data_IF_948125109298
#
_entry.id   IF_948125109298
#
_cell.length_a   1.000
_cell.length_b   1.000
_cell.length_c   1.000
_cell.angle_alpha   90.00
_cell.angle_beta   90.00
_cell.angle_gamma   90.00
#
_symmetry.space_group_name_H-M   'P 1'
#
loop_
_entity.id
_entity.type
_entity.pdbx_description
1 polymer ?
#
# COMPACT_ATOMS: atom_id res chain seq x y z
N UNK A 1 13.87 -20.41 17.74
CA UNK A 1 14.24 -20.66 16.00
C UNK A 1 12.64 -19.42 16.42
N UNK A 2 12.48 -18.73 14.66
CA UNK A 2 11.25 -18.00 14.46
C UNK A 2 10.84 -18.51 13.31
N UNK A 3 9.44 -18.30 13.05
CA UNK A 3 9.27 -18.60 11.25
C UNK A 3 9.27 -17.49 10.60
N UNK A 4 9.37 -17.54 9.16
CA UNK A 4 9.62 -16.45 8.24
C UNK A 4 8.95 -17.01 6.46
N UNK A 5 8.42 -16.39 6.13
CA UNK A 5 8.19 -16.77 4.84
C UNK A 5 9.54 -15.89 3.64
N UNK A 6 10.26 -16.99 3.48
CA UNK A 6 11.67 -16.44 3.08
C UNK A 6 10.76 -17.30 1.12
N UNK A 7 11.83 -16.06 0.26
CA UNK A 7 12.90 -16.59 -1.37
C UNK A 7 13.84 -16.81 -1.04
N UNK A 8 14.72 -17.86 -1.95
CA UNK A 8 16.04 -18.23 -2.33
C UNK A 8 16.85 -17.96 -4.27
N UNK A 9 15.28 -17.62 -4.24
CA UNK A 9 15.96 -17.40 -5.95
C UNK A 9 14.57 -16.37 -5.94
N UNK A 10 14.66 -15.61 -7.70
CA UNK A 10 13.48 -14.73 -7.74
C UNK A 10 12.67 -15.90 -8.73
N UNK A 11 11.18 -15.67 -8.74
CA UNK A 11 10.69 -16.36 -9.37
C UNK A 11 8.68 -15.81 -9.19
N UNK A 12 7.75 -16.61 -9.22
CA UNK A 12 6.73 -16.80 -8.77
C UNK A 12 6.37 -17.25 -7.57
N UNK A 13 5.27 -17.07 -7.15
CA UNK A 13 5.28 -17.72 -5.67
C UNK A 13 5.14 -18.84 -5.47
N UNK A 14 5.47 -20.00 -5.99
CA UNK A 14 6.14 -21.12 -5.98
C UNK A 14 7.46 -21.36 -5.10
N UNK A 15 8.16 -19.89 -5.75
CA UNK A 15 9.71 -20.21 -4.67
C UNK A 15 9.56 -19.94 -3.36
N UNK A 16 8.27 -19.62 -2.87
CA UNK A 16 8.38 -18.78 -1.66
C UNK A 16 8.25 -20.50 -0.69
N UNK A 17 8.86 -19.90 0.43
CA UNK A 17 9.05 -21.36 1.37
C UNK A 17 9.27 -20.97 2.92
N UNK A 18 7.91 -21.53 3.65
CA UNK A 18 8.13 -21.18 5.53
C UNK A 18 9.41 -21.79 5.70
N UNK A 19 10.59 -21.15 6.45
CA UNK A 19 11.65 -21.65 7.00
C UNK A 19 11.54 -20.97 8.39
N UNK A 20 12.31 -21.82 9.39
CA UNK A 20 13.07 -21.31 10.54
C UNK A 20 14.45 -20.70 10.62
N UNK A 21 14.11 -19.41 11.25
CA UNK A 21 15.21 -19.02 11.20
C UNK A 21 15.87 -18.99 13.04
N UNK A 22 17.17 -18.34 13.08
CA UNK A 22 17.57 -18.52 14.54
C UNK A 22 16.62 -16.93 15.13
N UNK A 23 16.59 -16.93 16.47
CA UNK A 23 16.15 -15.82 17.23
C UNK A 23 17.57 -14.78 17.11
N UNK A 24 17.18 -13.43 16.82
CA UNK A 24 17.86 -12.38 17.08
C UNK A 24 17.92 -11.87 17.80
N UNK A 25 18.65 -11.21 19.08
CA UNK A 25 18.81 -9.53 19.77
C UNK A 25 19.08 -8.64 19.05
N UNK A 26 18.02 -7.59 19.45
CA UNK A 26 18.63 -6.29 18.49
C UNK A 26 19.88 -5.71 19.39
N UNK A 27 20.57 -4.82 18.53
CA UNK A 27 21.67 -4.10 18.66
C UNK A 27 21.22 -2.54 19.44
N UNK A 28 22.21 -1.67 19.71
CA UNK A 28 22.00 -0.51 20.28
C UNK A 28 21.06 0.44 20.25
N UNK A 29 20.50 0.55 18.45
CA UNK A 29 19.62 1.19 18.10
C UNK A 29 18.47 0.70 17.68
N UNK A 30 18.07 -0.35 17.92
CA UNK A 30 17.24 -1.68 17.29
C UNK A 30 16.39 -2.08 18.35
N UNK A 31 14.70 -2.42 17.74
CA UNK A 31 13.95 -2.82 18.12
C UNK A 31 13.57 -4.34 18.19
N UNK A 32 13.26 -5.12 18.60
CA UNK A 32 12.96 -6.77 18.04
C UNK A 32 11.13 -6.15 18.25
N UNK A 33 10.49 -6.86 16.96
CA UNK A 33 8.96 -6.91 17.06
C UNK A 33 8.57 -7.99 17.03
N UNK A 34 7.86 -8.87 18.04
CA UNK A 34 7.05 -9.93 17.27
C UNK A 34 5.87 -9.37 16.12
N UNK A 35 6.06 -9.62 15.44
CA UNK A 35 5.15 -9.75 14.30
C UNK A 35 3.67 -10.56 14.39
N UNK A 36 2.29 -9.82 14.06
CA UNK A 36 1.34 -10.63 14.21
C UNK A 36 0.42 -10.45 13.24
N UNK A 37 0.51 -9.12 12.57
CA UNK A 37 -0.10 -9.33 10.81
C UNK A 37 1.14 -8.57 9.88
N UNK A 38 0.66 -9.12 8.66
CA UNK A 38 1.81 -8.42 7.61
C UNK A 38 0.38 -8.20 6.59
N UNK A 39 0.65 -6.94 5.99
CA UNK A 39 -0.57 -6.61 5.02
C UNK A 39 0.37 -6.69 3.32
N UNK A 40 -0.28 -7.36 2.88
CA UNK A 40 0.16 -7.64 1.40
C UNK A 40 0.09 -6.73 0.33
N UNK A 41 0.67 -6.41 -0.40
CA UNK A 41 0.81 -5.09 -1.83
C UNK A 41 1.02 -6.37 -2.99
N UNK A 42 1.00 -5.72 -4.46
CA UNK A 42 1.39 -6.31 -5.34
C UNK A 42 2.76 -5.96 -5.41
N UNK A 43 3.11 -4.94 -5.04
CA UNK A 43 4.87 -4.79 -5.13
C UNK A 43 5.88 -5.92 -4.55
N UNK A 44 5.46 -6.97 -3.57
CA UNK A 44 6.06 -7.64 -2.53
C UNK A 44 5.51 -8.72 -3.64
N UNK A 45 5.01 -9.48 -4.57
CA UNK A 45 5.30 -10.35 -5.38
C UNK A 45 6.04 -9.55 -6.81
N UNK A 46 5.55 -8.73 -7.32
CA UNK A 46 6.14 -8.00 -8.45
C UNK A 46 7.59 -7.67 -8.28
N UNK A 47 8.16 -7.23 -7.03
CA UNK A 47 9.56 -7.47 -6.91
C UNK A 47 10.29 -8.36 -6.52
N UNK A 48 9.74 -9.65 -6.53
CA UNK A 48 10.18 -11.40 -6.24
C UNK A 48 9.87 -11.54 -7.43
N UNK A 49 9.52 -11.12 -8.50
CA UNK A 49 9.19 -11.83 -9.96
C UNK A 49 10.02 -11.01 -10.50
N UNK A 50 10.57 -9.90 -10.14
CA UNK A 50 11.64 -9.45 -11.33
C UNK A 50 12.80 -8.82 -11.15
N UNK A 51 14.15 -9.53 -11.04
CA UNK A 51 15.35 -10.00 -10.46
C UNK A 51 16.55 -9.08 -11.14
N UNK A 52 15.43 -7.98 -12.71
CA UNK A 52 16.30 -6.66 -12.69
C UNK A 52 15.60 -5.50 -11.65
N UNK A 53 14.41 -5.39 -11.19
CA UNK A 53 13.96 -4.50 -10.53
C UNK A 53 14.57 -4.25 -8.95
N UNK A 54 14.42 -5.43 -8.69
CA UNK A 54 14.50 -5.77 -7.02
C UNK A 54 15.77 -5.48 -6.49
N UNK A 55 16.58 -5.44 -7.05
CA UNK A 55 18.11 -4.87 -6.34
C UNK A 55 17.54 -3.14 -6.39
N UNK A 56 16.83 -2.50 -7.11
CA UNK A 56 16.70 -0.93 -6.86
C UNK A 56 16.17 -0.85 -5.63
N UNK A 57 14.95 -1.84 -5.24
CA UNK A 57 14.78 -1.71 -3.88
C UNK A 57 15.47 -2.39 -2.63
N UNK A 58 16.96 -2.86 -2.81
CA UNK A 58 17.55 -3.19 -1.85
C UNK A 58 17.89 -4.47 -1.59
N UNK A 59 16.82 -5.24 -2.03
CA UNK A 59 16.56 -6.99 -1.79
C UNK A 59 17.80 -7.61 -2.08
N UNK A 60 18.12 -8.65 -1.62
CA UNK A 60 19.52 -9.18 -1.44
C UNK A 60 18.57 -10.41 -0.95
N UNK A 61 19.08 -11.64 -1.33
CA UNK A 61 18.95 -13.18 -1.46
C UNK A 61 19.70 -13.93 -0.45
N UNK A 62 19.28 -14.87 0.66
CA UNK A 62 17.81 -15.11 0.71
C UNK A 62 16.74 -13.54 1.14
N UNK A 63 15.74 -13.38 0.88
CA UNK A 63 14.57 -12.36 1.10
C UNK A 63 13.97 -12.78 1.83
N UNK A 64 13.01 -12.60 3.11
CA UNK A 64 11.98 -12.67 3.66
C UNK A 64 10.85 -11.27 3.16
N UNK A 65 9.67 -12.24 2.75
CA UNK A 65 8.47 -11.78 1.79
C UNK A 65 7.62 -10.39 2.63
N UNK A 66 7.02 -9.75 2.02
CA UNK A 66 5.96 -8.86 1.94
C UNK A 66 7.16 -7.85 2.90
N UNK A 67 6.38 -6.60 2.91
CA UNK A 67 6.91 -5.10 3.45
C UNK A 67 6.54 -5.02 4.86
N UNK A 68 5.26 -4.60 4.67
CA UNK A 68 3.84 -3.66 5.77
C UNK A 68 3.85 -5.17 6.94
N UNK A 69 3.85 -4.39 8.20
CA UNK A 69 3.64 -5.48 9.26
C UNK A 69 2.71 -4.39 10.25
N UNK A 70 2.35 -5.14 11.25
CA UNK A 70 1.61 -5.02 12.42
C UNK A 70 2.28 -5.54 13.61
N UNK A 71 2.67 -5.14 14.87
CA UNK A 71 2.59 -5.89 16.05
C UNK A 71 3.35 -5.51 17.69
N UNK A 72 3.83 -6.34 18.47
CA UNK A 72 4.47 -5.92 19.36
C UNK A 72 6.24 -5.37 19.92
N UNK A 73 6.44 -4.66 20.43
CA UNK A 73 8.06 -4.88 20.81
C UNK A 73 8.29 -5.70 21.73
N UNK A 74 9.17 -6.68 21.30
CA UNK A 74 9.32 -7.45 22.96
C UNK A 74 10.45 -7.44 23.67
N UNK A 75 11.32 -6.93 22.82
CA UNK A 75 13.36 -6.18 22.98
C UNK A 75 13.56 -5.02 22.93
N UNK A 76 14.16 -4.00 23.59
CA UNK A 76 14.96 -2.98 22.89
C UNK A 76 16.56 -3.14 23.04
N UNK A 77 17.07 -2.39 22.23
CA UNK A 77 18.27 -2.01 22.76
C UNK A 77 18.76 -0.81 23.34
N UNK A 78 19.88 -0.26 23.81
CA UNK A 78 20.10 0.49 25.10
C UNK A 78 20.34 1.91 24.76
N UNK A 79 20.51 2.10 23.54
CA UNK A 79 19.94 3.20 22.86
C UNK A 79 18.50 3.66 22.53
N UNK A 80 17.73 3.11 22.23
CA UNK A 80 16.34 3.39 22.25
C UNK A 80 15.37 4.20 23.03
N UNK A 81 15.01 5.05 22.77
CA UNK A 81 14.41 6.23 24.08
C UNK A 81 12.99 6.42 23.41
N UNK A 82 12.38 6.52 22.04
CA UNK A 82 11.28 6.21 21.42
C UNK A 82 10.12 5.64 21.68
N UNK A 83 10.86 4.03 21.69
CA UNK A 83 9.87 2.69 21.84
C UNK A 83 10.14 2.33 23.60
N UNK A 84 9.28 1.43 24.00
CA UNK A 84 9.53 0.48 24.71
C UNK A 84 8.86 -0.70 24.66
N UNK A 85 9.01 -2.06 25.45
CA UNK A 85 8.68 -3.09 25.64
C UNK A 85 6.75 -3.07 25.86
N UNK A 86 6.62 -3.86 24.86
CA UNK A 86 5.14 -3.94 24.75
C UNK A 86 4.45 -2.74 23.76
N UNK A 87 4.75 -1.74 23.80
CA UNK A 87 4.28 -1.20 22.66
C UNK A 87 3.74 -1.62 21.46
N UNK A 88 2.75 -1.22 21.42
CA UNK A 88 2.18 -1.93 19.73
C UNK A 88 2.58 -1.04 18.74
N UNK A 89 2.88 -1.44 17.49
CA UNK A 89 3.96 -0.51 16.36
C UNK A 89 3.70 -1.67 15.04
N UNK A 90 3.24 -0.63 14.33
CA UNK A 90 3.33 -0.89 12.58
C UNK A 90 3.84 -0.27 11.88
N UNK A 91 4.07 -0.70 10.49
CA UNK A 91 5.04 -0.01 9.59
C UNK A 91 5.35 -1.16 8.65
N UNK A 92 6.82 -0.21 7.67
CA UNK A 92 6.67 -0.64 6.77
C UNK A 92 8.43 -1.12 6.47
N UNK A 93 8.93 -2.15 5.82
CA UNK A 93 10.42 -2.56 5.72
C UNK A 93 10.88 -3.29 4.57
N UNK A 94 12.32 -2.61 3.57
CA UNK A 94 12.73 -3.39 2.55
C UNK A 94 13.38 -5.07 2.99
N UNK A 95 13.80 -4.97 4.17
CA UNK A 95 14.12 -6.34 4.70
C UNK A 95 12.98 -7.14 5.02
N UNK A 96 11.77 -7.78 4.68
CA UNK A 96 11.07 -8.01 4.76
C UNK A 96 10.31 -8.41 5.77
N UNK A 97 8.89 -8.31 5.91
CA UNK A 97 7.99 -8.31 7.20
C UNK A 97 7.40 -9.58 7.33
N UNK A 98 7.19 -10.89 6.52
CA UNK A 98 6.73 -12.14 6.80
C UNK A 98 7.70 -12.84 7.49
N UNK A 99 7.79 -12.47 8.67
CA UNK A 99 8.34 -13.33 10.06
C UNK A 99 7.76 -12.96 11.82
N UNK A 100 7.84 -14.41 12.09
CA UNK A 100 7.13 -13.72 13.47
C UNK A 100 8.35 -13.12 14.60
N UNK A 101 9.46 -12.53 13.86
CA UNK A 101 10.41 -11.57 14.65
C UNK A 101 10.92 -10.68 13.70
N UNK A 102 10.37 -9.42 13.55
CA UNK A 102 11.43 -8.20 12.92
C UNK A 102 12.40 -7.76 13.98
N UNK A 103 13.59 -6.96 13.51
CA UNK A 103 14.54 -6.96 14.07
C UNK A 103 14.26 -5.04 13.05
N UNK A 104 14.11 -3.89 13.67
CA UNK A 104 13.79 -2.58 13.48
C UNK A 104 14.64 -1.31 13.74
N UNK A 105 15.84 -1.02 12.99
CA UNK A 105 16.44 -0.08 13.39
C UNK A 105 15.79 1.64 13.76
N UNK A 106 15.77 2.13 15.36
CA UNK A 106 14.94 3.44 15.07
C UNK A 106 15.42 4.23 14.47
N UNK A 107 16.52 4.11 13.77
CA UNK A 107 16.78 5.23 13.03
C UNK A 107 16.09 5.24 11.44
N UNK A 108 15.69 3.86 11.12
CA UNK A 108 15.37 4.23 9.61
C UNK A 108 13.82 4.81 10.52
N UNK A 109 13.03 5.26 8.88
CA UNK A 109 11.74 5.60 9.05
C UNK A 109 10.75 4.59 8.34
N UNK A 110 9.59 4.25 8.55
CA UNK A 110 8.37 3.50 8.69
C UNK A 110 8.58 2.94 9.74
N UNK A 111 8.23 3.32 11.08
CA UNK A 111 7.99 1.99 12.30
C UNK A 111 6.83 3.42 13.11
N UNK A 112 6.13 3.03 13.80
CA UNK A 112 5.05 4.13 13.82
C UNK A 112 4.31 3.63 14.95
N UNK A 113 4.24 4.49 16.26
CA UNK A 113 2.89 3.92 17.10
C UNK A 113 1.83 3.58 16.64
N UNK A 114 0.94 2.54 16.97
CA UNK A 114 0.10 1.97 16.55
C UNK A 114 -1.44 2.77 17.73
N UNK A 115 -2.14 3.21 17.21
CA UNK A 115 -2.82 4.27 18.41
C UNK A 115 -4.02 2.71 18.55
N UNK A 116 -4.19 3.12 19.77
CA UNK A 116 -5.31 2.07 20.81
C UNK A 116 -6.68 1.94 19.85
N UNK A 117 -7.40 3.01 19.30
CA UNK A 117 -8.77 2.66 18.25
C UNK A 117 -8.62 1.59 16.97
N UNK A 118 -7.37 1.39 17.28
CA UNK A 118 -6.95 0.41 15.00
C UNK A 118 -6.50 -0.83 15.50
N UNK A 119 -6.92 -2.05 15.59
CA UNK A 119 -6.37 -3.41 15.20
C UNK A 119 -5.26 -3.18 14.47
N UNK A 120 -4.57 -4.60 14.76
CA UNK A 120 -2.83 -5.15 14.09
C UNK A 120 -3.78 -5.05 12.60
N UNK A 121 -4.90 -5.87 12.12
CA UNK A 121 -4.98 -6.01 10.71
C UNK A 121 -5.10 -4.92 10.34
N UNK A 122 -5.54 -4.01 10.31
CA UNK A 122 -5.98 -2.95 9.56
C UNK A 122 -4.59 -2.12 9.80
N UNK A 123 -3.88 -1.69 10.56
CA UNK A 123 -2.60 -1.22 10.99
C UNK A 123 -1.26 -1.65 9.94
N UNK A 124 -0.88 -2.85 9.63
CA UNK A 124 -0.38 -3.73 8.77
C UNK A 124 -0.85 -3.36 7.91
N UNK A 125 -1.33 -2.61 7.36
CA UNK A 125 -1.82 -2.52 5.29
C UNK A 125 -1.67 -0.59 5.36
N UNK A 126 -1.38 -0.03 6.18
CA UNK A 126 -1.60 1.67 6.43
C UNK A 126 -0.31 2.13 5.53
N UNK A 127 1.09 1.16 5.50
CA UNK A 127 2.01 2.35 5.41
C UNK A 127 2.62 1.92 3.72
N UNK A 128 2.64 1.00 3.19
CA UNK A 128 2.83 1.24 2.04
C UNK A 128 2.10 1.58 0.87
N UNK A 129 0.63 1.12 1.31
CA UNK A 129 -0.65 1.74 0.23
C UNK A 129 -1.32 3.31 0.36
N UNK A 130 -1.20 3.36 1.59
CA UNK A 130 -1.48 5.34 2.15
C UNK A 130 -0.72 6.08 1.86
N UNK A 131 0.49 5.70 2.50
CA UNK A 131 1.77 6.86 1.79
C UNK A 131 1.78 6.67 0.32
N UNK A 132 1.68 6.08 -0.43
CA UNK A 132 1.43 5.83 -2.18
C UNK A 132 0.26 6.44 -2.56
N UNK A 133 -0.53 6.27 -1.56
CA UNK A 133 -2.07 7.41 -1.80
C UNK A 133 -1.52 8.88 -1.94
N UNK A 134 -1.19 9.01 -0.58
CA UNK A 134 -0.49 10.55 -0.17
C UNK A 134 0.27 10.76 -1.46
N UNK A 135 1.34 10.46 -1.33
CA UNK A 135 2.13 10.87 -2.73
C UNK A 135 1.61 11.12 -4.33
N UNK A 136 0.57 10.42 -4.36
CA UNK A 136 0.13 10.14 -5.78
C UNK A 136 -0.88 11.35 -6.00
N UNK A 137 -1.63 11.68 -4.93
CA UNK A 137 -2.37 13.04 -4.33
C UNK A 137 -1.45 14.15 -4.63
N UNK A 138 -0.22 14.38 -4.23
CA UNK A 138 0.32 15.39 -3.87
C UNK A 138 0.80 15.68 -5.86
N UNK A 139 1.75 14.19 -6.27
CA UNK A 139 1.87 14.78 -7.47
C UNK A 139 0.97 15.13 -8.31
N UNK A 140 -0.03 14.53 -8.43
CA UNK A 140 -1.15 15.55 -8.93
C UNK A 140 -1.55 16.38 -8.77
N UNK A 141 -1.13 17.39 -7.92
CA UNK A 141 -1.44 18.45 -7.38
C UNK A 141 -2.73 18.76 -7.16
N UNK A 142 -3.83 17.70 -6.40
CA UNK A 142 -4.89 17.36 -6.10
C UNK A 142 -5.37 18.14 -4.98
N UNK A 143 -6.68 19.18 -5.36
CA UNK A 143 -7.10 19.89 -3.99
C UNK A 143 -8.74 20.47 -4.01
N UNK A 144 -9.18 21.29 -3.54
CA UNK A 144 -10.75 21.45 -2.91
C UNK A 144 -10.96 21.87 -4.42
N UNK A 145 -12.31 21.38 -4.63
CA UNK A 145 -13.16 21.76 -6.28
C UNK A 145 -12.50 21.38 -7.34
N UNK A 146 -11.38 19.83 -7.45
CA UNK A 146 -11.06 18.81 -8.42
C UNK A 146 -12.38 17.93 -8.14
N UNK A 147 -12.31 17.03 -9.68
CA UNK A 147 -13.31 16.54 -10.24
C UNK A 147 -11.70 15.09 -10.55
N UNK A 148 -11.53 14.54 -9.51
CA UNK A 148 -10.48 13.46 -9.90
C UNK A 148 -10.89 11.93 -10.21
N UNK A 149 -10.62 11.69 -11.63
CA UNK A 149 -10.67 10.31 -11.99
C UNK A 149 -9.36 9.37 -11.04
N UNK A 150 -10.11 8.04 -10.65
CA UNK A 150 -8.61 7.36 -9.85
C UNK A 150 -9.31 6.18 -11.15
N UNK A 151 -8.02 5.90 -11.44
CA UNK A 151 -8.24 4.30 -12.20
C UNK A 151 -7.50 2.99 -10.83
N UNK A 152 -8.53 1.80 -10.85
CA UNK A 152 -8.10 0.81 -10.10
C UNK A 152 -8.84 1.26 -8.51
N UNK A 153 -9.40 2.39 -8.56
CA UNK A 153 -10.75 2.86 -7.15
C UNK A 153 -10.31 1.88 -6.05
N UNK A 154 -10.88 0.58 -6.48
CA UNK A 154 -11.45 -0.38 -5.49
C UNK A 154 -10.26 -1.16 -4.59
N UNK A 155 -8.99 -1.09 -5.60
CA UNK A 155 -7.68 -1.62 -5.00
C UNK A 155 -6.98 -1.53 -4.03
N UNK A 156 -6.17 -1.81 -3.55
CA UNK A 156 -5.20 -2.10 -2.16
C UNK A 156 -4.96 0.19 -2.00
N UNK A 157 -4.35 0.62 -3.09
CA UNK A 157 -3.65 1.94 -2.73
C UNK A 157 -5.50 2.81 -2.85
N UNK A 158 -6.11 2.40 -4.23
CA UNK A 158 -7.13 3.11 -4.83
C UNK A 158 -8.04 3.64 -3.32
N UNK A 159 -8.41 2.48 -2.47
CA UNK A 159 -9.22 2.75 -1.38
C UNK A 159 -8.88 3.66 -0.61
N UNK A 160 -7.32 4.30 -0.37
CA UNK A 160 -6.93 5.57 0.33
C UNK A 160 -6.80 6.40 -0.66
N UNK A 161 -6.41 6.30 -1.55
CA UNK A 161 -6.65 7.62 -2.65
C UNK A 161 -8.28 7.81 -2.94
N UNK A 162 -9.11 7.46 -3.21
CA UNK A 162 -10.34 7.61 -3.20
C UNK A 162 -10.80 8.99 -1.78
N UNK A 163 -10.58 8.09 -0.41
CA UNK A 163 -10.82 9.05 0.60
C UNK A 163 -9.72 10.17 0.86
N UNK A 164 -9.00 9.91 0.51
CA UNK A 164 -8.27 10.97 1.10
C UNK A 164 -8.14 12.14 -0.20
N UNK A 165 -8.61 11.73 -1.31
CA UNK A 165 -9.20 13.03 -2.00
C UNK A 165 -10.51 14.00 -1.52
N UNK A 166 -10.98 12.96 -0.84
CA UNK A 166 -12.61 13.43 -0.62
C UNK A 166 -12.40 14.57 0.50
N UNK A 167 -10.98 14.35 1.63
CA UNK A 167 -10.73 14.80 2.80
C UNK A 167 -9.87 16.32 2.24
N UNK A 168 -9.37 16.20 1.12
CA UNK A 168 -8.69 17.14 0.58
C UNK A 168 -10.07 17.92 -0.25
N UNK A 169 -10.87 17.59 -0.31
CA UNK A 169 -12.60 18.59 -0.98
C UNK A 169 -12.68 18.16 -2.27
N UNK A 170 -11.75 17.30 -2.73
CA UNK A 170 -12.16 16.95 -4.53
C UNK A 170 -13.39 15.98 -4.76
N UNK A 171 -13.90 15.71 -5.63
CA UNK A 171 -14.82 15.04 -5.89
C UNK A 171 -14.10 13.63 -6.76
N UNK A 172 -14.71 12.74 -6.34
CA UNK A 172 -14.05 11.20 -7.00
C UNK A 172 -14.84 10.65 -7.97
N UNK A 173 -14.42 10.45 -9.05
CA UNK A 173 -14.66 9.16 -9.90
C UNK A 173 -13.83 7.41 -10.30
N UNK A 174 -14.41 6.96 -9.70
CA UNK A 174 -13.24 5.45 -9.47
C UNK A 174 -13.74 4.60 -10.85
N UNK A 175 -12.62 4.01 -11.28
CA UNK A 175 -12.80 3.31 -12.59
C UNK A 175 -12.48 2.03 -11.55
N UNK A 176 -13.89 1.34 -12.12
CA UNK A 176 -13.73 -0.51 -11.44
C UNK A 176 -14.82 -0.96 -12.05
N UNK A 177 -14.29 -2.61 -12.14
CA UNK A 177 -15.96 -3.04 -12.28
C UNK A 177 -17.57 -2.66 -12.26
N UNK A 178 -18.80 -3.12 -13.30
CA UNK A 178 -19.70 -2.24 -12.40
C UNK A 178 -20.10 -3.52 -11.37
N UNK A 179 -19.47 -4.81 -10.96
CA UNK A 179 -19.64 -5.09 -9.94
C UNK A 179 -19.45 -4.19 -8.52
N UNK A 180 -18.22 -3.30 -8.40
CA UNK A 180 -18.51 -2.64 -7.67
C UNK A 180 -18.86 -1.44 -7.50
N UNK A 181 -19.62 -1.16 -8.11
CA UNK A 181 -20.15 -0.22 -8.12
C UNK A 181 -20.80 0.55 -6.62
N UNK A 182 -21.26 -0.21 -5.31
CA UNK A 182 -22.25 -0.12 -4.43
C UNK A 182 -20.99 -0.01 -3.29
N UNK A 183 -19.64 -0.69 -3.51
CA UNK A 183 -18.85 -0.74 -2.85
C UNK A 183 -17.64 0.57 -2.96
N UNK A 184 -17.66 1.81 -3.86
CA UNK A 184 -16.78 2.34 -4.60
C UNK A 184 -17.91 3.77 -3.92
N UNK A 185 -19.82 3.67 -3.96
CA UNK A 185 -20.49 4.26 -3.63
C UNK A 185 -20.22 5.07 -1.68
N UNK A 186 -19.85 3.30 -1.62
CA UNK A 186 -19.60 3.71 0.21
C UNK A 186 -18.40 3.96 0.61
N UNK A 187 -17.31 4.01 0.05
CA UNK A 187 -16.17 4.80 -0.06
C UNK A 187 -16.71 6.53 -0.82
N UNK A 188 -17.89 6.93 -1.20
CA UNK A 188 -17.62 7.86 -1.48
C UNK A 188 -17.44 8.46 -3.29
N UNK A 189 -17.21 7.16 -3.95
CA UNK A 189 -16.49 7.35 -5.08
C UNK A 189 -17.98 7.25 -6.00
N UNK A 190 -18.33 8.19 -6.93
CA UNK A 190 -18.58 7.72 -8.47
C UNK A 190 -17.89 6.54 -8.94
N UNK A 191 -18.68 5.57 -9.56
CA UNK A 191 -18.19 4.38 -10.14
C UNK A 191 -18.26 4.61 -11.64
N UNK A 192 -17.71 4.25 -12.46
CA UNK A 192 -17.35 4.20 -13.54
C UNK A 192 -16.48 3.03 -14.84
N UNK A 193 -17.31 2.11 -15.73
CA UNK A 193 -16.76 0.81 -15.64
C UNK A 193 -15.00 1.66 -16.65
N UNK A 194 -14.08 0.74 -16.56
CA UNK A 194 -13.03 0.71 -17.30
C UNK A 194 -13.19 0.14 -18.58
N UNK A 195 -11.96 0.21 -19.74
CA UNK A 195 -12.10 -0.05 -20.98
C UNK A 195 -12.50 0.63 -22.02
N UNK A 196 -12.35 0.13 -23.14
CA UNK A 196 -12.22 1.04 -24.42
C UNK A 196 -14.03 2.07 -24.19
N UNK A 197 -13.39 3.33 -24.59
CA UNK A 197 -14.57 4.10 -24.84
C UNK A 197 -14.66 4.77 -23.26
N UNK A 198 -13.60 5.31 -22.54
CA UNK A 198 -13.46 5.55 -21.56
C UNK A 198 -13.71 7.13 -21.41
N UNK A 199 -13.36 7.68 -21.98
CA UNK A 199 -13.01 9.27 -22.56
C UNK A 199 -14.62 9.55 -22.75
N UNK A 200 -15.49 8.73 -23.35
CA UNK A 200 -16.40 8.74 -24.09
C UNK A 200 -17.37 8.52 -23.01
N UNK A 201 -17.51 8.00 -22.13
CA UNK A 201 -18.39 7.98 -21.26
C UNK A 201 -17.84 8.85 -20.01
N UNK A 202 -16.75 9.65 -19.96
CA UNK A 202 -16.22 10.77 -18.98
C UNK A 202 -16.49 12.12 -19.87
N UNK A 203 -16.91 12.44 -20.91
CA UNK A 203 -17.26 13.58 -21.30
C UNK A 203 -18.04 14.39 -20.74
N UNK A 204 -18.84 14.56 -20.21
CA UNK A 204 -20.01 15.47 -18.86
C UNK A 204 -19.41 15.27 -17.98
N UNK A 205 -18.27 14.92 -17.36
CA UNK A 205 -17.97 14.71 -16.01
C UNK A 205 -16.77 15.25 -15.47
N UNK A 206 -16.52 16.43 -16.41
CA UNK A 206 -15.63 17.88 -15.78
C UNK A 206 -14.53 17.19 -15.29
N UNK A 207 -13.59 16.23 -15.28
CA UNK A 207 -12.10 16.10 -15.18
C UNK A 207 -11.35 16.83 -15.36
N UNK A 208 -10.55 16.79 -13.81
CA UNK A 208 -9.20 17.98 -13.65
C UNK A 208 -8.05 17.43 -13.34
N UNK A 209 -7.94 16.37 -12.74
CA UNK A 209 -7.17 15.68 -12.41
C UNK A 209 -7.40 14.13 -12.62
N UNK A 210 -6.43 13.29 -12.39
CA UNK A 210 -6.29 12.39 -12.40
C UNK A 210 -4.77 11.13 -11.89
N UNK A 211 -5.45 9.77 -11.47
CA UNK A 211 -4.39 9.14 -10.35
C UNK A 211 -4.54 7.82 -11.06
N UNK A 212 -3.32 6.98 -11.64
CA UNK A 212 -3.67 5.97 -12.74
C UNK A 212 -2.90 4.60 -11.40
N UNK A 213 -3.53 3.94 -10.83
CA UNK A 213 -3.26 3.21 -9.99
C UNK A 213 -3.13 1.46 -10.36
N UNK A 214 -3.76 1.22 -12.30
CA UNK A 214 -3.31 -0.03 -12.09
C UNK A 214 -2.67 0.14 -13.78
N UNK A 215 -2.97 0.59 -14.68
CA UNK A 215 -2.72 0.21 -16.15
C UNK A 215 -2.28 1.06 -17.15
N UNK A 216 -2.55 2.92 -16.76
CA UNK A 216 -2.01 3.69 -17.99
C UNK A 216 -3.33 4.23 -18.53
N UNK A 217 -4.28 3.37 -18.65
CA UNK A 217 -5.49 3.62 -19.38
C UNK A 217 -6.32 5.08 -18.62
N UNK A 218 -6.62 5.58 -17.80
CA UNK A 218 -7.11 6.15 -16.98
C UNK A 218 -6.14 7.70 -17.82
N UNK A 219 -4.74 7.89 -17.51
CA UNK A 219 -4.16 8.98 -17.99
C UNK A 219 -4.48 9.21 -19.58
N UNK A 220 -4.44 8.07 -20.32
CA UNK A 220 -4.64 8.40 -21.82
C UNK A 220 -6.23 8.84 -21.44
N UNK A 221 -7.20 8.40 -20.92
CA UNK A 221 -8.46 8.96 -21.22
C UNK A 221 -8.41 10.55 -20.82
N UNK A 222 -7.72 10.81 -19.46
CA UNK A 222 -8.04 12.33 -19.08
C UNK A 222 -7.11 13.35 -20.04
N UNK A 223 -6.11 12.66 -20.66
CA UNK A 223 -5.45 13.37 -21.64
C UNK A 223 -6.09 13.61 -22.89
N UNK A 224 -6.85 13.13 -23.48
CA UNK A 224 -8.25 12.99 -24.20
C UNK A 224 -9.37 13.84 -24.14
N UNK A 225 -9.27 13.94 -23.01
CA UNK A 225 -10.24 15.10 -22.09
C UNK A 225 -9.81 16.40 -21.70
N UNK A 226 -8.30 16.45 -22.18
CA UNK A 226 -7.74 17.83 -22.29
C UNK A 226 -7.29 18.19 -20.54
N UNK A 227 -6.95 17.19 -19.56
CA UNK A 227 -6.43 17.37 -18.29
C UNK A 227 -5.01 17.34 -18.58
N UNK A 228 -4.49 18.60 -18.15
CA UNK A 228 -3.00 18.86 -17.95
C UNK A 228 -2.27 17.86 -17.26
N UNK A 229 -0.78 17.19 -17.91
CA UNK A 229 0.22 16.48 -17.26
C UNK A 229 0.75 16.71 -15.94
N UNK A 230 0.38 17.51 -15.31
CA UNK A 230 0.72 17.92 -13.95
C UNK A 230 -0.50 17.85 -13.14
N UNK A 231 -1.72 17.58 -13.36
CA UNK A 231 -2.95 17.38 -12.61
C UNK A 231 -2.90 15.91 -12.71
N UNK A 232 -1.47 15.24 -12.98
CA UNK A 232 -2.06 13.51 -13.62
C UNK A 232 -0.67 12.99 -12.53
N UNK A 233 -0.65 11.74 -11.88
CA UNK A 233 0.31 11.01 -11.53
C UNK A 233 -0.48 9.36 -11.57
N UNK A 234 1.06 8.71 -11.45
CA UNK A 234 0.80 7.26 -11.74
C UNK A 234 1.91 6.79 -10.78
N UNK A 235 1.68 4.98 -9.92
CA UNK A 235 2.23 3.98 -9.46
C UNK A 235 2.60 3.68 -10.52
N UNK A 236 2.59 3.08 -11.73
CA UNK A 236 3.11 2.52 -12.87
C UNK A 236 4.13 2.87 -13.58
N UNK A 237 4.96 2.19 -13.25
CA UNK A 237 6.51 2.75 -13.39
C UNK A 237 6.82 2.11 -14.94
N UNK A 238 6.17 0.94 -15.14
CA UNK A 238 6.62 -0.27 -16.84
C UNK A 238 5.23 -0.30 -17.29
N UNK A 239 4.70 -0.13 -18.64
CA UNK A 239 5.82 0.63 -19.17
C UNK A 239 5.92 2.00 -18.58
N UNK A 240 6.70 3.24 -19.29
CA UNK A 240 6.87 4.48 -18.65
C UNK A 240 5.43 5.11 -18.86
N UNK A 241 5.23 5.69 -18.33
CA UNK A 241 3.77 7.19 -17.99
C UNK A 241 4.36 7.96 -19.61
N UNK A 242 2.69 7.90 -19.97
CA UNK A 242 2.86 9.30 -20.72
C UNK A 242 3.91 10.58 -20.59
N UNK A 243 4.57 11.35 -21.17
CA UNK A 243 5.21 12.50 -20.94
C UNK A 243 5.36 13.23 -20.04
N UNK A 244 5.51 13.78 -19.12
CA UNK A 244 5.60 14.62 -17.89
C UNK A 244 4.32 14.18 -17.01
N UNK A 245 4.11 13.20 -16.79
CA UNK A 245 3.33 12.34 -16.02
C UNK A 245 4.55 11.93 -14.59
N UNK A 246 4.14 12.47 -13.53
CA UNK A 246 5.20 11.58 -12.52
C UNK A 246 4.78 10.39 -11.78
N UNK A 247 5.34 9.54 -11.63
CA UNK A 247 5.35 8.32 -11.05
C UNK A 247 5.52 8.66 -9.47
N UNK A 248 4.52 8.38 -8.67
CA UNK A 248 4.57 7.90 -7.43
C UNK A 248 4.57 7.19 -6.58
N UNK A 249 6.05 6.93 -5.62
CA UNK A 249 5.91 5.99 -4.70
C UNK A 249 5.88 6.29 -3.47
N UNK A 250 5.67 5.28 -2.47
CA UNK A 250 5.50 5.47 -0.34
C UNK A 250 6.56 5.63 -0.43
N UNK A 251 7.94 5.37 -1.07
CA UNK A 251 9.40 5.87 0.01
C UNK A 251 9.34 7.72 -0.29
N UNK A 252 8.06 8.52 -1.25
CA UNK A 252 8.23 9.95 -1.06
C UNK A 252 7.40 10.64 -0.21
N UNK A 253 6.98 9.65 1.21
CA UNK A 253 6.15 9.92 1.71
C UNK A 253 6.57 11.14 2.64
N UNK A 254 6.06 11.66 3.10
CA UNK A 254 6.17 12.92 4.60
C UNK A 254 5.85 12.03 5.80
N UNK A 255 6.35 13.02 6.96
CA UNK A 255 6.24 12.62 7.93
C UNK A 255 4.40 12.86 8.42
N UNK A 256 4.03 13.78 7.77
CA UNK A 256 2.72 14.47 7.75
C UNK A 256 1.36 13.18 7.20
N UNK A 257 2.00 12.63 6.32
CA UNK A 257 1.43 11.59 5.60
C UNK A 257 0.46 10.57 6.29
N UNK A 258 1.19 10.39 6.96
CA UNK A 258 0.67 9.03 8.25
C UNK A 258 -0.37 9.74 9.29
N UNK A 259 0.21 10.77 9.77
CA UNK A 259 -0.39 11.43 10.47
C UNK A 259 -2.25 11.64 10.02
N UNK A 260 -1.82 12.72 8.76
CA UNK A 260 -3.38 12.63 8.38
C UNK A 260 -3.77 11.56 7.81
N UNK A 261 -3.47 9.90 7.79
CA UNK A 261 -3.93 9.10 7.93
C UNK A 261 -4.90 8.50 9.02
N UNK A 262 -4.27 8.71 9.85
CA UNK A 262 -4.59 7.86 11.44
C UNK A 262 -5.35 9.00 11.84
N UNK A 263 -5.39 10.63 12.01
CA UNK A 263 -6.34 11.58 12.13
C UNK A 263 -7.75 11.40 11.40
N UNK A 264 -7.37 10.94 10.08
CA UNK A 264 -8.82 10.75 8.88
C UNK A 264 -9.69 9.42 9.49
N UNK A 265 -9.09 8.43 10.13
CA UNK A 265 -9.35 6.88 10.86
C UNK A 265 -9.96 7.51 11.71
N UNK A 266 -9.49 8.35 12.67
CA UNK A 266 -9.62 8.51 13.97
C UNK A 266 -11.01 9.54 14.00
N UNK A 267 -11.06 9.94 13.50
CA UNK A 267 -12.09 10.81 12.63
C UNK A 267 -13.18 10.14 12.21
N UNK A 268 -13.07 8.82 11.84
CA UNK A 268 -13.96 8.00 10.43
C UNK A 268 -14.66 8.63 9.71
N UNK A 269 -14.01 9.58 9.26
CA UNK A 269 -13.35 9.75 7.73
C UNK A 269 -12.63 9.14 6.50
N UNK A 270 -11.81 7.99 7.28
CA UNK A 270 -11.19 6.72 6.61
C UNK A 270 -11.35 5.12 6.77
N UNK A 271 -11.93 4.84 6.04
CA UNK A 271 -12.08 3.13 6.40
C UNK A 271 -11.17 2.38 5.90
N UNK A 272 -10.41 1.44 5.99
CA UNK A 272 -9.63 0.42 5.36
C UNK A 272 -10.68 -1.29 5.19
N UNK A 273 -11.15 -1.30 4.70
CA UNK A 273 -11.83 -2.76 4.44
C UNK A 273 -10.93 -3.78 3.77
N UNK A 274 -10.81 -4.76 4.73
CA UNK A 274 -10.39 -5.64 5.09
C UNK A 274 -11.30 -6.91 4.38
N UNK A 275 -10.52 -7.01 2.98
CA UNK A 275 -11.06 -8.09 1.80
C UNK A 275 -10.68 -9.75 2.51
N UNK A 276 -9.92 -10.28 2.90
CA UNK A 276 -9.46 -11.10 3.11
C UNK A 276 -8.34 -11.32 4.51
N UNK A 277 -8.28 -12.29 5.12
CA UNK A 277 -7.01 -12.75 6.46
C UNK A 277 -6.90 -14.28 6.15
N UNK A 278 -5.27 -14.38 5.89
CA UNK A 278 -4.83 -16.03 5.87
C UNK A 278 -3.76 -16.23 7.44
N UNK A 279 -4.06 -17.20 7.24
CA UNK A 279 -2.99 -17.81 8.30
C UNK A 279 -1.58 -17.48 7.40
N UNK A 280 -0.47 -17.57 8.24
CA UNK A 280 0.73 -17.60 7.15
C UNK A 280 1.25 -18.86 6.87
N UNK A 281 0.31 -20.11 6.85
CA UNK A 281 0.41 -21.31 6.56
C UNK A 281 -0.02 -21.26 5.20
N UNK A 282 -1.36 -20.35 5.18
CA UNK A 282 -2.29 -20.18 3.50
C UNK A 282 -1.57 -19.00 2.83
N UNK A 283 -0.70 -18.63 3.51
CA UNK A 283 0.25 -17.50 2.27
C UNK A 283 0.22 -17.47 0.45
N UNK A 284 0.11 -18.70 0.05
CA UNK A 284 0.03 -19.01 -1.42
C UNK A 284 -1.66 -18.70 -1.89
N UNK A 285 -2.68 -19.34 -0.97
CA UNK A 285 -3.94 -18.30 -1.07
C UNK A 285 -4.27 -16.51 -1.14
N UNK A 286 -3.31 -16.55 -0.43
CA UNK A 286 -3.74 -14.95 -0.25
C UNK A 286 -3.20 -14.04 -1.40
N UNK A 287 -1.54 -14.61 -1.85
CA UNK A 287 -1.13 -14.07 -2.48
C UNK A 287 -1.85 -14.33 -3.85
N UNK A 288 -2.70 -15.87 -4.23
CA UNK A 288 -3.51 -15.81 -5.81
C UNK A 288 -4.39 -14.82 -5.92
N UNK A 289 -5.29 -14.57 -4.46
CA UNK A 289 -6.43 -13.63 -4.51
C UNK A 289 -5.93 -12.25 -4.87
N UNK A 290 -4.71 -11.77 -4.18
CA UNK A 290 -3.79 -10.37 -4.41
C UNK A 290 -3.51 -10.52 -5.78
N UNK A 291 -3.03 -11.57 -6.29
CA UNK A 291 -2.80 -11.44 -8.22
C UNK A 291 -4.19 -11.76 -9.04
N UNK A 292 -5.22 -11.86 -8.61
CA UNK A 292 -6.35 -11.88 -9.48
C UNK A 292 -6.56 -10.48 -9.25
N UNK A 293 -6.40 -9.54 -8.71
CA UNK A 293 -7.09 -8.07 -8.43
C UNK A 293 -8.09 -8.03 -8.65
N UNK A 294 -9.24 -8.85 -7.92
CA UNK A 294 -10.42 -8.55 -7.64
C UNK A 294 -10.71 -8.72 -6.02
N UNK A 295 -9.91 -8.67 -5.36
CA UNK A 295 -9.74 -8.53 -4.03
C UNK A 295 -9.93 -6.46 -3.78
N UNK A 296 -11.36 -6.67 -3.10
CA UNK A 296 -12.37 -5.38 -2.60
C UNK A 296 -11.50 -4.80 -1.33
N UNK A 297 -10.56 -4.14 -1.12
CA UNK A 297 -9.60 -3.62 0.03
C UNK A 297 -8.07 -4.26 0.40
N UNK A 298 -8.11 -4.41 1.13
CA UNK A 298 -6.52 -5.13 1.61
C UNK A 298 -6.35 -6.37 2.08
N UNK A 299 -5.57 -7.23 1.93
CA UNK A 299 -5.32 -8.82 2.10
C UNK A 299 -4.17 -8.56 3.00
N UNK A 300 -4.72 -9.38 4.51
CA UNK A 300 -3.89 -9.58 5.56
C UNK A 300 -3.16 -11.50 5.99
N UNK A 301 -2.19 -11.25 6.10
CA UNK A 301 -1.01 -12.39 6.73
C UNK A 301 -1.19 -12.70 8.33
N UNK A 302 -1.18 -13.35 9.11
CA UNK A 302 -1.24 -13.18 10.37
C UNK A 302 -0.72 -14.47 11.23
N UNK A 303 -0.30 -14.50 12.18
CA UNK A 303 1.05 -15.59 12.55
C UNK A 303 0.04 -16.02 13.56
#
# INVERSE_FOLDING_TARGET
MVKALQYKTFGKPDVLQLVDLPLVHPKADEVSIKVSHVGLNPMDWAIMGNPEVAPNFGVKLPQTFAYDFAGIIDEIGPEVTDFKVGDHVFGTTMRGAATEQLIFSTKERGLFHRPDFVEDDVTSTLAVAGHTAAVALRKAHVTAGDTLLVGGAAGGVGIFTVQLAQILGAKVIGTASDSTADFLQDLGAEQISYGPGLADRLKNKEITAAIDLFSHETLKAALELGVKADKMSTVIMYPEPPAGIPTATGGEALPSDMEMILNAISNHQLTVPIAAKYSIDDYLEAIKLQMNRHAHGKIVLYF
#
